data_IF_305002452037
#
_entry.id   IF_305002452037
#
_cell.length_a   1.000
_cell.length_b   1.000
_cell.length_c   1.000
_cell.angle_alpha   90.00
_cell.angle_beta   90.00
_cell.angle_gamma   90.00
#
_symmetry.space_group_name_H-M   'P 1'
#
loop_
_entity.id
_entity.type
_entity.pdbx_description
1 polymer ?
#
# COMPACT_ATOMS: atom_id res chain seq x y z
N UNK A 1 -45.53 -6.80 -3.00
CA UNK A 1 -44.84 -7.27 -2.79
C UNK A 1 -43.51 -6.13 -2.44
N UNK A 2 -43.52 -6.02 -1.22
CA UNK A 2 -42.69 -5.11 -0.99
C UNK A 2 -41.26 -5.12 -0.60
N UNK A 3 -40.20 -4.77 -1.10
CA UNK A 3 -39.14 -4.85 -1.16
C UNK A 3 -38.31 -4.68 0.60
N UNK A 4 -37.24 -4.96 0.99
CA UNK A 4 -36.62 -5.09 1.96
C UNK A 4 -36.73 -3.29 2.47
N UNK A 5 -37.09 -2.59 3.09
CA UNK A 5 -36.65 -0.85 3.45
C UNK A 5 -34.99 -0.67 3.82
N UNK A 6 -34.46 0.11 2.35
CA UNK A 6 -32.85 -0.07 3.11
C UNK A 6 -32.79 0.78 4.63
N UNK A 7 -32.08 0.43 5.46
CA UNK A 7 -31.59 0.88 6.95
C UNK A 7 -31.36 1.94 7.01
N UNK A 8 -31.69 2.77 7.70
CA UNK A 8 -31.30 4.68 7.58
C UNK A 8 -29.68 4.86 8.82
N UNK A 9 -29.36 3.35 8.88
CA UNK A 9 -28.38 3.57 9.24
C UNK A 9 -26.89 3.31 8.76
N UNK A 10 -27.25 2.51 7.54
CA UNK A 10 -26.00 1.90 6.54
C UNK A 10 -25.56 2.64 5.94
N UNK A 11 -25.11 4.30 6.43
CA UNK A 11 -24.49 4.75 5.96
C UNK A 11 -23.17 5.43 7.22
N UNK A 12 -22.23 5.15 6.34
CA UNK A 12 -20.81 5.39 7.35
C UNK A 12 -21.09 6.57 8.47
N UNK A 13 -20.99 6.35 9.42
CA UNK A 13 -21.24 7.74 10.25
C UNK A 13 -20.27 8.94 10.52
N UNK A 14 -20.98 10.05 10.52
CA UNK A 14 -20.74 11.23 10.23
C UNK A 14 -18.95 11.53 10.57
N UNK A 15 -18.70 10.42 12.00
CA UNK A 15 -17.42 10.79 12.42
C UNK A 15 -16.51 10.13 12.35
N UNK A 16 -16.67 9.02 11.38
CA UNK A 16 -15.68 7.92 10.79
C UNK A 16 -14.68 8.88 9.60
N UNK A 17 -13.60 8.97 9.89
CA UNK A 17 -12.39 9.40 8.62
C UNK A 17 -12.83 8.63 7.61
N UNK A 18 -13.44 9.54 6.53
CA UNK A 18 -13.27 9.03 5.11
C UNK A 18 -12.25 8.64 4.49
N UNK A 19 -12.16 7.39 3.90
CA UNK A 19 -11.47 6.43 3.50
C UNK A 19 -10.19 7.42 2.35
N UNK A 20 -9.25 7.00 2.61
CA UNK A 20 -7.91 7.64 1.82
C UNK A 20 -8.25 6.85 0.56
N UNK A 21 -7.36 7.75 -0.61
CA UNK A 21 -7.10 7.65 -1.90
C UNK A 21 -6.40 6.24 -1.95
N UNK A 22 -6.89 5.17 -2.87
CA UNK A 22 -6.99 4.04 -3.35
C UNK A 22 -5.70 4.01 -3.83
N UNK A 23 -4.74 3.17 -3.98
CA UNK A 23 -4.01 2.60 -4.66
C UNK A 23 -4.18 2.38 -6.10
N UNK A 24 -4.30 3.02 -6.96
CA UNK A 24 -3.91 2.54 -8.68
C UNK A 24 -2.75 1.85 -9.09
N UNK A 25 -3.28 0.54 -9.93
CA UNK A 25 -1.79 -0.16 -10.53
C UNK A 25 -1.94 0.53 -12.18
N UNK A 26 -1.16 0.87 -12.58
CA UNK A 26 -1.03 1.26 -14.46
C UNK A 26 -0.04 0.92 -14.92
N UNK A 27 0.10 0.61 -16.21
CA UNK A 27 1.45 0.06 -17.11
C UNK A 27 2.59 1.14 -16.76
N UNK A 28 3.75 0.40 -16.62
CA UNK A 28 4.79 1.67 -17.14
C UNK A 28 5.07 2.20 -18.29
N UNK A 29 4.93 1.59 -18.87
CA UNK A 29 4.56 1.87 -20.34
C UNK A 29 4.18 3.52 -20.71
N UNK A 30 2.84 4.07 -19.65
CA UNK A 30 3.14 5.02 -19.86
C UNK A 30 4.18 6.68 -19.77
N UNK A 31 3.60 7.36 -19.53
CA UNK A 31 4.33 9.07 -19.28
C UNK A 31 4.06 8.98 -17.61
N UNK A 32 4.82 7.70 -16.75
CA UNK A 32 4.82 7.78 -15.62
C UNK A 32 6.39 8.34 -15.61
N UNK A 33 6.86 9.26 -14.00
CA UNK A 33 7.70 8.94 -13.41
C UNK A 33 8.08 7.48 -12.68
N UNK A 34 9.14 7.47 -12.49
CA UNK A 34 9.27 6.20 -12.43
C UNK A 34 10.54 5.68 -10.36
N UNK A 35 11.42 7.00 -10.75
CA UNK A 35 12.40 6.64 -9.76
C UNK A 35 12.00 6.77 -8.56
N UNK A 36 12.33 5.69 -7.72
CA UNK A 36 11.78 5.36 -6.41
C UNK A 36 10.25 5.04 -6.08
N UNK A 37 9.57 4.94 -7.41
CA UNK A 37 8.33 4.24 -7.23
C UNK A 37 7.88 3.33 -6.70
N UNK A 38 7.19 2.66 -6.24
CA UNK A 38 6.76 1.68 -5.78
C UNK A 38 5.95 0.64 -7.54
N UNK A 39 6.44 -0.64 -7.95
CA UNK A 39 5.86 -1.42 -8.72
C UNK A 39 5.68 -2.96 -8.71
N UNK A 40 4.77 -2.96 -9.07
CA UNK A 40 4.35 -4.73 -9.39
C UNK A 40 5.32 -5.12 -10.50
N UNK A 41 6.35 -6.45 -10.73
CA UNK A 41 6.43 -7.72 -11.86
C UNK A 41 5.66 -8.77 -12.12
N UNK A 42 5.39 -8.75 -13.65
CA UNK A 42 4.57 -9.76 -13.36
C UNK A 42 4.27 -10.36 -15.30
N UNK A 43 3.71 -11.30 -14.90
CA UNK A 43 3.00 -12.11 -16.58
C UNK A 43 1.72 -11.98 -16.72
N UNK A 44 0.81 -11.58 -17.14
CA UNK A 44 -0.75 -11.56 -16.97
C UNK A 44 -0.72 -13.27 -17.31
N UNK A 45 -1.89 -14.07 -16.09
CA UNK A 45 -2.06 -15.63 -15.93
C UNK A 45 -1.21 -15.80 -15.39
N UNK A 46 -0.11 -15.65 -15.21
CA UNK A 46 1.11 -16.23 -14.30
C UNK A 46 0.78 -15.77 -12.51
N UNK A 47 0.72 -13.99 -12.19
CA UNK A 47 0.78 -13.62 -11.19
C UNK A 47 1.87 -12.24 -11.07
N UNK A 48 2.02 -11.69 -9.91
CA UNK A 48 2.68 -10.20 -9.34
C UNK A 48 3.14 -10.49 -7.94
N UNK A 49 4.47 -9.74 -8.47
CA UNK A 49 5.15 -9.82 -7.10
C UNK A 49 5.41 -8.40 -7.12
N UNK A 50 4.95 -7.87 -5.73
CA UNK A 50 5.08 -6.53 -5.03
C UNK A 50 6.14 -6.42 -4.42
N UNK A 51 6.16 -5.30 -3.35
CA UNK A 51 7.48 -4.82 -2.28
C UNK A 51 8.76 -4.82 -3.27
N UNK A 52 8.65 -3.89 -4.77
CA UNK A 52 9.47 -3.62 -5.37
C UNK A 52 9.75 -2.03 -5.84
N UNK A 53 10.81 -1.41 -5.64
CA UNK A 53 10.64 -0.16 -6.49
C UNK A 53 12.27 0.33 -7.63
N UNK A 54 11.42 0.71 -8.30
CA UNK A 54 12.00 1.14 -10.12
C UNK A 54 13.02 2.12 -9.49
N UNK A 55 13.56 1.86 -10.82
CA UNK A 55 14.66 3.73 -10.95
C UNK A 55 14.21 3.79 -12.73
N UNK A 56 14.39 4.72 -13.06
CA UNK A 56 14.08 5.49 -14.30
C UNK A 56 14.58 4.25 -15.60
N UNK A 57 13.81 4.33 -16.20
CA UNK A 57 13.70 3.70 -17.70
C UNK A 57 15.23 3.74 -18.29
N UNK A 58 15.44 2.91 -19.48
CA UNK A 58 16.58 3.07 -19.80
C UNK A 58 15.86 1.84 -21.01
N UNK A 59 16.75 2.40 -22.42
CA UNK A 59 16.93 1.93 -23.36
C UNK A 59 17.72 0.85 -23.96
N UNK A 60 17.66 -0.18 -24.33
CA UNK A 60 19.15 -0.66 -24.67
C UNK A 60 18.25 -2.41 -26.40
N UNK A 61 19.21 -2.05 -27.06
CA UNK A 61 19.01 -3.06 -28.47
C UNK A 61 17.42 -2.74 -28.73
N UNK A 62 16.95 -1.24 -28.83
CA UNK A 62 15.57 -1.08 -29.31
C UNK A 62 14.44 -1.52 -28.24
N UNK A 63 15.01 -1.96 -27.15
CA UNK A 63 13.81 -1.85 -26.33
C UNK A 63 13.76 -1.56 -24.59
N UNK A 64 12.67 -0.96 -24.49
CA UNK A 64 13.00 -0.22 -22.80
C UNK A 64 12.47 -1.09 -21.73
N UNK A 65 13.52 -1.06 -21.15
CA UNK A 65 13.59 -1.64 -19.34
C UNK A 65 13.70 -0.90 -18.33
N UNK A 66 13.00 -1.25 -17.26
CA UNK A 66 13.19 -0.76 -16.36
C UNK A 66 14.13 -1.55 -15.18
N UNK A 67 15.13 -0.77 -14.62
CA UNK A 67 15.92 -1.28 -13.41
C UNK A 67 14.75 -1.53 -11.97
N UNK A 68 14.34 -2.71 -11.76
CA UNK A 68 13.87 -3.03 -10.61
C UNK A 68 14.49 -3.87 -9.22
N UNK A 69 14.35 -3.44 -8.17
CA UNK A 69 14.91 -3.80 -6.90
C UNK A 69 13.97 -4.17 -5.69
N UNK A 70 13.99 -5.22 -4.70
CA UNK A 70 13.50 -4.88 -3.68
C UNK A 70 13.35 -3.74 -3.03
N UNK A 71 12.13 -3.37 -2.19
CA UNK A 71 11.77 -2.12 -1.68
C UNK A 71 13.16 -2.21 -0.66
N UNK A 72 13.13 -3.16 0.34
CA UNK A 72 14.23 -2.86 1.49
C UNK A 72 15.75 -2.57 1.25
N UNK A 73 15.87 -3.17 -0.25
CA UNK A 73 17.44 -2.49 -1.14
C UNK A 73 17.49 -0.85 -1.34
N UNK A 74 15.97 -0.67 -1.71
CA UNK A 74 16.09 0.43 -2.21
C UNK A 74 16.09 1.42 -0.60
N UNK A 75 15.69 1.43 -0.15
CA UNK A 75 14.94 2.28 0.85
C UNK A 75 17.19 2.21 1.50
N UNK A 76 17.37 1.09 1.88
CA UNK A 76 19.17 1.03 2.05
C UNK A 76 20.21 1.61 1.36
N UNK A 77 19.56 1.69 0.32
CA UNK A 77 20.47 2.50 -0.97
C UNK A 77 20.47 4.14 -0.93
N UNK A 78 18.63 4.23 -0.69
CA UNK A 78 19.19 5.81 -0.93
C UNK A 78 19.62 6.27 0.70
N UNK A 79 19.34 5.54 1.92
CA UNK A 79 19.50 5.79 3.10
C UNK A 79 21.30 5.62 3.72
N UNK A 80 21.55 4.88 2.74
CA UNK A 80 23.37 4.73 2.86
C UNK A 80 24.19 4.73 2.02
N UNK A 81 23.64 5.94 0.83
CA UNK A 81 24.32 6.48 -0.37
C UNK A 81 25.11 5.03 -1.42
N UNK A 82 24.15 4.35 -1.29
CA UNK A 82 25.16 2.85 -1.92
C UNK A 82 24.49 2.52 -2.58
N UNK A 83 25.66 2.09 -4.02
CA UNK A 83 24.82 1.85 -5.22
C UNK A 83 24.60 0.41 -5.15
N UNK A 84 23.49 -0.51 -5.88
CA UNK A 84 22.33 -1.44 -6.20
C UNK A 84 22.63 -2.33 -7.08
N UNK A 85 22.75 -3.04 -7.91
CA UNK A 85 22.37 -3.92 -9.66
C UNK A 85 20.83 -3.90 -9.30
N UNK A 86 20.65 -3.65 -10.05
CA UNK A 86 19.22 -3.56 -10.32
C UNK A 86 18.82 -4.28 -11.90
N UNK A 87 18.13 -5.89 -11.63
CA UNK A 87 17.55 -6.46 -12.53
C UNK A 87 17.31 -5.84 -13.44
N UNK A 88 17.04 -5.54 -15.22
CA UNK A 88 16.58 -5.16 -15.79
C UNK A 88 15.23 -6.31 -16.42
N UNK A 89 13.91 -5.36 -15.91
CA UNK A 89 12.55 -5.85 -16.35
C UNK A 89 11.52 -5.06 -17.90
N UNK A 90 11.74 -6.10 -18.77
CA UNK A 90 10.68 -5.36 -19.75
C UNK A 90 10.03 -4.39 -19.51
N UNK A 91 9.49 -3.40 -19.86
CA UNK A 91 8.43 -2.34 -19.26
C UNK A 91 7.16 -2.39 -19.60
N UNK A 92 7.19 -3.57 -20.37
CA UNK A 92 5.56 -4.28 -20.54
C UNK A 92 5.27 -4.93 -19.62
N UNK A 93 6.09 -5.78 -18.38
CA UNK A 93 5.86 -5.83 -17.66
C UNK A 93 6.05 -5.90 -16.00
N UNK A 94 5.91 -4.28 -15.90
CA UNK A 94 5.84 -3.33 -14.96
C UNK A 94 4.59 -2.38 -14.71
N UNK A 95 4.52 -2.68 -13.75
CA UNK A 95 2.99 -2.07 -13.13
C UNK A 95 3.48 -1.18 -12.28
N UNK A 96 2.93 0.52 -12.12
CA UNK A 96 3.25 1.71 -11.31
C UNK A 96 1.97 1.58 -10.48
N UNK A 97 2.48 1.68 -8.85
CA UNK A 97 1.78 1.96 -7.72
C UNK A 97 1.45 3.99 -7.76
N UNK A 98 0.31 4.43 -8.34
CA UNK A 98 -0.13 5.48 -8.17
C UNK A 98 -0.97 5.80 -6.98
N UNK A 99 -1.40 7.22 -6.81
CA UNK A 99 -2.68 7.48 -5.96
C UNK A 99 -3.24 7.86 -7.24
N UNK A 100 -4.66 7.01 -6.58
CA UNK A 100 -6.05 7.18 -7.64
C UNK A 100 -6.72 8.67 -6.77
N UNK A 101 -8.06 8.92 -7.43
CA UNK A 101 -9.37 9.73 -6.74
C UNK A 101 -9.96 9.05 -5.38
N UNK A 102 -10.35 10.47 -4.56
CA UNK A 102 -11.01 9.68 -3.45
C UNK A 102 -13.08 9.11 -4.29
N UNK A 103 -12.84 7.89 -4.03
CA UNK A 103 -14.21 7.18 -4.21
C UNK A 103 -14.61 7.29 -3.17
N UNK A 104 -16.27 7.05 -2.88
CA UNK A 104 -16.87 6.32 -1.73
C UNK A 104 -16.45 5.29 -1.82
N UNK A 105 -16.26 4.38 -0.26
CA UNK A 105 -16.15 2.86 -0.41
C UNK A 105 -17.46 2.71 -0.59
N UNK A 106 -17.52 1.84 -1.42
CA UNK A 106 -18.94 0.72 -1.85
C UNK A 106 -18.63 -0.47 -1.00
N UNK A 107 -19.33 -1.04 0.15
CA UNK A 107 -19.20 -2.16 1.44
C UNK A 107 -18.98 -2.94 0.01
N UNK A 108 -18.02 -3.77 0.72
CA UNK A 108 -17.86 -5.37 -0.14
C UNK A 108 -18.27 -6.42 0.75
N UNK A 109 -19.59 -6.23 0.84
CA UNK A 109 -20.21 -7.17 2.04
C UNK A 109 -20.42 -8.87 1.65
N UNK A 110 -19.73 -9.29 2.97
CA UNK A 110 -19.71 -10.51 2.92
C UNK A 110 -18.35 -11.45 2.28
N UNK A 111 -18.10 -12.50 2.64
CA UNK A 111 -17.26 -13.78 2.60
C UNK A 111 -18.02 -14.38 1.41
N UNK A 112 -17.56 -13.68 0.17
CA UNK A 112 -17.54 -14.74 -1.21
C UNK A 112 -16.17 -14.87 -1.76
N UNK A 113 -15.93 -15.88 -3.00
CA UNK A 113 -14.93 -16.12 -3.16
C UNK A 113 -14.82 -15.08 -4.30
N UNK A 114 -13.35 -13.80 -4.17
CA UNK A 114 -13.71 -12.66 -4.78
C UNK A 114 -12.41 -13.36 -6.21
N UNK A 115 -13.15 -13.31 -6.80
CA UNK A 115 -12.28 -13.39 -8.28
C UNK A 115 -11.86 -12.27 -9.08
N UNK A 116 -10.59 -12.68 -9.39
CA UNK A 116 -10.09 -11.09 -10.14
C UNK A 116 -9.76 -11.52 -11.49
N UNK A 117 -9.66 -10.72 -12.18
CA UNK A 117 -8.77 -10.91 -14.00
C UNK A 117 -7.23 -11.38 -13.41
N UNK A 118 -7.06 -12.02 -14.32
CA UNK A 118 -5.29 -12.04 -14.66
C UNK A 118 -5.00 -11.25 -15.28
N UNK A 119 -5.38 -10.70 -16.09
CA UNK A 119 -4.93 -9.75 -16.90
C UNK A 119 -3.85 -8.54 -16.75
N UNK A 120 -4.36 -7.71 -15.59
CA UNK A 120 -3.72 -6.97 -14.65
C UNK A 120 -3.30 -7.17 -13.27
N UNK A 121 -2.68 -6.38 -12.40
CA UNK A 121 -2.42 -6.23 -11.19
C UNK A 121 -3.95 -6.66 -10.33
N UNK A 122 -4.40 -7.03 -9.51
CA UNK A 122 -5.80 -6.41 -8.60
C UNK A 122 -5.48 -5.15 -8.42
N UNK A 123 -6.45 -4.55 -8.45
CA UNK A 123 -6.29 -3.30 -7.51
C UNK A 123 -7.04 -3.55 -6.11
N UNK A 124 -6.64 -3.15 -4.91
CA UNK A 124 -7.07 -3.26 -3.59
C UNK A 124 -7.37 -2.05 -3.20
N UNK A 125 -8.79 -1.80 -2.85
CA UNK A 125 -9.54 -1.11 -1.86
C UNK A 125 -8.94 -0.97 -0.40
N UNK A 126 -8.84 0.67 0.11
CA UNK A 126 -8.17 0.65 1.28
C UNK A 126 -9.13 0.21 2.09
N UNK A 127 -8.84 -0.76 3.07
CA UNK A 127 -9.38 -1.21 4.07
C UNK A 127 -9.01 -0.84 5.57
N UNK A 128 -10.11 -0.60 6.45
CA UNK A 128 -10.12 0.03 7.68
C UNK A 128 -9.12 -1.01 8.72
N UNK A 129 -8.63 -0.25 9.33
CA UNK A 129 -7.68 -1.39 10.03
C UNK A 129 -8.27 -2.67 11.39
N UNK A 130 -9.50 -2.03 11.36
CA UNK A 130 -10.59 -2.93 12.70
C UNK A 130 -11.38 -3.96 11.77
N UNK A 131 -11.31 -4.01 10.22
CA UNK A 131 -12.10 -4.88 9.58
C UNK A 131 -11.00 -5.93 9.57
N UNK A 132 -9.85 -5.93 9.80
CA UNK A 132 -8.59 -6.97 9.26
C UNK A 132 -8.24 -7.74 10.94
N UNK A 133 -8.09 -8.66 10.89
CA UNK A 133 -7.23 -9.64 11.61
C UNK A 133 -6.09 -9.45 12.11
N UNK A 134 -5.16 -8.94 11.09
CA UNK A 134 -3.62 -9.01 11.20
C UNK A 134 -3.08 -7.84 10.50
N UNK A 135 -2.26 -7.22 11.33
CA UNK A 135 -1.83 -5.57 10.32
C UNK A 135 -0.56 -5.64 10.68
N UNK A 136 0.42 -6.21 11.59
CA UNK A 136 1.75 -6.36 11.57
C UNK A 136 2.39 -6.50 10.18
N UNK A 137 3.45 -5.46 9.82
CA UNK A 137 4.13 -5.33 8.96
C UNK A 137 3.62 -4.36 7.26
N UNK A 138 2.31 -4.56 7.77
CA UNK A 138 1.59 -4.11 6.43
C UNK A 138 1.45 -2.53 6.17
N UNK A 139 1.57 -1.88 5.18
CA UNK A 139 1.57 -0.78 5.04
C UNK A 139 0.23 0.28 5.31
N UNK A 140 -0.05 1.37 5.88
CA UNK A 140 -0.34 1.67 6.72
C UNK A 140 -1.13 3.41 6.27
N UNK A 141 -2.11 3.67 5.77
CA UNK A 141 -2.24 5.09 5.81
C UNK A 141 -3.14 5.99 7.27
N UNK A 142 -2.56 7.05 7.83
CA UNK A 142 -3.01 7.83 8.79
C UNK A 142 -4.06 8.88 8.03
N UNK A 143 -5.41 8.82 8.83
CA UNK A 143 -5.88 9.83 8.65
C UNK A 143 -5.83 10.57 9.30
N UNK A 144 -5.73 11.65 9.66
CA UNK A 144 -5.00 12.16 10.59
C UNK A 144 -6.00 13.82 10.46
N UNK A 145 -6.35 14.70 11.02
CA UNK A 145 -6.82 16.23 10.69
C UNK A 145 -5.88 16.97 9.60
N UNK A 146 -4.78 17.12 9.17
CA UNK A 146 -4.33 17.35 8.66
C UNK A 146 -4.12 16.70 6.98
N UNK A 147 -5.05 15.73 6.62
CA UNK A 147 -4.98 14.84 5.62
C UNK A 147 -4.06 13.50 5.58
N UNK A 148 -4.32 12.93 4.43
CA UNK A 148 -3.72 11.58 4.38
C UNK A 148 -2.08 11.23 4.94
N UNK A 149 -1.80 10.55 5.98
CA UNK A 149 -0.52 10.74 5.53
C UNK A 149 -0.10 9.20 5.34
N UNK A 150 0.80 8.87 4.98
CA UNK A 150 1.41 7.42 4.26
C UNK A 150 2.84 6.98 4.47
N UNK A 151 3.44 6.26 3.71
CA UNK A 151 4.73 5.68 3.95
C UNK A 151 4.63 5.20 5.22
N UNK A 152 3.81 4.81 6.13
CA UNK A 152 3.74 4.14 7.15
C UNK A 152 3.54 2.64 7.55
N UNK A 153 4.15 1.77 8.49
CA UNK A 153 3.84 0.59 8.53
C UNK A 153 3.54 0.22 9.78
N UNK A 154 2.68 -0.40 10.53
CA UNK A 154 2.14 -0.84 11.17
C UNK A 154 3.17 -2.02 12.01
N UNK A 155 3.48 -1.34 13.53
CA UNK A 155 4.61 -2.29 13.91
C UNK A 155 4.39 -3.42 15.02
N UNK A 156 2.75 -3.40 14.97
CA UNK A 156 1.97 -4.38 15.94
C UNK A 156 0.80 -4.13 15.78
N UNK A 157 0.34 -5.67 16.36
CA UNK A 157 -0.93 -6.02 15.77
C UNK A 157 -1.56 -4.85 16.92
N UNK A 158 -3.10 -5.41 16.87
CA UNK A 158 -3.99 -4.44 17.52
C UNK A 158 -4.02 -4.69 19.29
N UNK A 159 -4.09 -3.77 19.92
CA UNK A 159 -3.82 -3.61 21.29
C UNK A 159 -4.55 -2.89 22.02
N UNK A 160 -5.09 -2.66 23.40
CA UNK A 160 -5.70 -1.91 24.26
C UNK A 160 -4.76 -0.41 24.71
N UNK A 161 -4.62 0.58 24.51
CA UNK A 161 -3.94 1.37 24.48
C UNK A 161 -4.04 1.84 26.49
N UNK A 162 -3.41 2.98 26.37
CA UNK A 162 -3.35 3.24 28.18
C UNK A 162 -5.07 4.01 28.49
N UNK A 163 -5.69 4.95 27.21
CA UNK A 163 -6.67 5.16 27.35
C UNK A 163 -7.90 4.59 27.64
N UNK A 164 -7.71 3.27 27.34
CA UNK A 164 -8.99 2.07 26.72
C UNK A 164 -9.45 1.75 25.28
N UNK A 165 -8.68 3.11 24.24
CA UNK A 165 -8.96 3.05 22.91
C UNK A 165 -8.38 1.61 22.37
N UNK A 166 -8.37 1.42 21.52
CA UNK A 166 -8.03 0.11 20.44
C UNK A 166 -6.86 0.58 19.43
N UNK A 167 -5.83 0.36 19.59
CA UNK A 167 -4.18 1.56 19.09
C UNK A 167 -3.98 0.50 18.24
N UNK A 168 -2.69 0.50 17.08
CA UNK A 168 -1.68 -0.41 16.85
C UNK A 168 -0.40 1.20 16.88
N UNK A 169 0.65 0.61 16.97
CA UNK A 169 1.86 1.11 17.02
C UNK A 169 2.13 1.39 15.25
N UNK A 170 2.47 2.53 15.03
CA UNK A 170 3.13 2.89 13.64
C UNK A 170 4.44 3.37 13.18
N UNK A 171 5.20 3.24 12.06
CA UNK A 171 6.25 3.86 12.33
C UNK A 171 6.47 4.44 10.54
N UNK A 172 7.54 5.19 10.18
CA UNK A 172 7.78 5.67 9.16
C UNK A 172 8.54 4.42 8.42
N UNK A 173 8.44 4.41 6.96
CA UNK A 173 8.22 2.89 6.54
C UNK A 173 10.02 2.65 6.33
N UNK A 174 10.75 3.88 5.94
CA UNK A 174 12.33 3.82 6.12
C UNK A 174 12.99 3.48 7.40
N UNK A 175 12.20 3.79 8.23
CA UNK A 175 12.40 3.42 9.89
C UNK A 175 12.08 1.86 10.10
N UNK A 176 10.80 1.30 9.55
CA UNK A 176 10.75 -0.40 9.35
C UNK A 176 11.84 -1.12 8.84
N UNK A 177 11.97 -0.65 7.71
CA UNK A 177 13.12 -1.19 6.88
C UNK A 177 14.84 -1.18 7.34
N UNK A 178 14.82 0.26 7.98
CA UNK A 178 16.18 0.27 8.63
C UNK A 178 16.17 -0.23 9.78
N UNK A 179 15.17 -0.59 10.77
CA UNK A 179 15.14 -1.97 11.89
C UNK A 179 16.14 -2.99 11.39
N UNK A 180 15.67 -3.69 10.14
CA UNK A 180 15.88 -5.41 9.62
C UNK A 180 17.75 -5.53 9.43
N UNK A 181 18.49 -3.69 9.02
CA UNK A 181 19.68 -3.86 8.82
C UNK A 181 20.49 -3.30 9.65
N UNK A 182 19.93 -2.52 10.09
CA UNK A 182 20.57 -1.82 11.78
C UNK A 182 20.71 -2.47 12.78
N UNK A 183 19.48 -3.67 13.25
CA UNK A 183 18.93 -3.82 14.14
C UNK A 183 18.83 -2.83 15.89
N UNK A 184 18.06 -2.04 15.42
CA UNK A 184 17.54 -1.07 16.01
C UNK A 184 16.06 -0.85 16.20
N UNK A 185 15.78 -0.65 17.08
CA UNK A 185 13.61 -0.61 17.33
C UNK A 185 13.35 0.72 16.52
N UNK A 186 12.63 0.63 15.85
CA UNK A 186 12.37 1.95 15.11
C UNK A 186 11.49 2.85 16.34
N UNK A 187 11.50 4.33 16.22
CA UNK A 187 10.53 5.01 16.62
C UNK A 187 9.19 4.74 16.35
N UNK A 188 7.99 4.51 17.22
CA UNK A 188 6.79 4.76 16.38
C UNK A 188 5.64 5.58 16.96
N UNK A 189 4.77 5.66 16.53
CA UNK A 189 3.43 6.52 17.05
C UNK A 189 2.30 5.78 17.61
N UNK A 190 1.70 5.76 18.74
CA UNK A 190 0.42 5.20 19.11
C UNK A 190 -0.60 5.91 18.16
N UNK A 191 -1.97 5.05 17.19
CA UNK A 191 -2.90 5.60 16.36
C UNK A 191 -3.68 4.47 17.03
N UNK A 192 -5.29 5.27 17.02
CA UNK A 192 -6.31 4.27 17.07
C UNK A 192 -7.05 3.80 15.74
N UNK A 193 -7.34 2.95 16.15
CA UNK A 193 -7.44 1.82 14.86
C UNK A 193 -8.98 2.57 13.80
N UNK A 194 -9.73 3.01 14.64
CA UNK A 194 -10.51 3.89 13.22
C UNK A 194 -10.17 4.97 12.60
N UNK A 195 -8.70 5.38 13.10
CA UNK A 195 -8.14 6.55 12.39
C UNK A 195 -6.82 5.97 11.36
N UNK A 196 -7.11 4.19 11.08
CA UNK A 196 -5.85 3.64 10.25
C UNK A 196 -6.72 3.00 9.31
N UNK A 197 -5.95 3.14 7.71
CA UNK A 197 -6.47 2.06 7.02
C UNK A 197 -5.11 1.54 6.31
N UNK A 198 -5.29 0.53 5.63
CA UNK A 198 -4.23 -0.71 4.84
C UNK A 198 -4.11 -0.53 3.17
N UNK A 199 -3.37 0.28 3.29
CA UNK A 199 -3.27 0.05 1.30
C UNK A 199 -3.55 -1.42 0.75
#
# INVERSE_FOLDING_TARGET
>A
MTGPLPDPFAGQPDWAPRPPRPIEIMPASGRIELRGRRVLVGLPGFGWRGDLRADERVVQNSRTYVPVIPEHEWYRAESEQVEVFAPLVPVERVWVETLGEVRSATASGGSSVNLVSLDAPTHRAPTPVFETDAVSGRRVVHMADSGEQRDLRAVTETYSGAEGDICVRVTPELEWYRWAWRGQPPTTLEVPVHLLWIE
#
